data_IF_734742664914
#
_entry.id   IF_734742664914
#
_cell.length_a   1.000
_cell.length_b   1.000
_cell.length_c   1.000
_cell.angle_alpha   90.00
_cell.angle_beta   90.00
_cell.angle_gamma   90.00
#
_symmetry.space_group_name_H-M   'P 1'
#
loop_
_entity.id
_entity.type
_entity.pdbx_description
1 polymer ?
#
# COMPACT_ATOMS: atom_id res chain seq x y z
N UNK A 1 -7.34 21.57 -0.74
CA UNK A 1 -6.55 20.73 -0.49
C UNK A 1 -6.32 21.10 0.88
N UNK A 2 -5.78 19.67 1.63
CA UNK A 2 -5.96 19.36 3.55
C UNK A 2 -4.92 21.22 3.72
N UNK A 3 -5.16 22.02 4.26
CA UNK A 3 -4.33 23.21 4.69
C UNK A 3 -3.42 22.57 6.10
N UNK A 4 -4.03 21.42 6.49
CA UNK A 4 -2.93 20.92 7.53
C UNK A 4 -1.21 19.86 6.43
N UNK A 5 -1.46 20.00 5.02
CA UNK A 5 -0.19 19.43 4.55
C UNK A 5 0.95 20.34 4.28
N UNK A 6 1.97 20.77 5.13
CA UNK A 6 2.81 21.03 5.26
C UNK A 6 4.14 20.85 4.56
N UNK A 7 5.67 21.33 4.30
CA UNK A 7 6.22 21.00 3.74
C UNK A 7 7.16 19.98 5.17
N UNK A 8 7.13 21.38 6.34
CA UNK A 8 7.74 20.88 7.89
C UNK A 8 7.59 19.35 8.41
N UNK A 9 6.38 18.88 7.94
CA UNK A 9 6.52 17.22 7.69
C UNK A 9 7.22 16.31 7.74
N UNK A 10 8.20 16.81 6.25
CA UNK A 10 9.34 16.41 5.46
C UNK A 10 10.43 16.19 6.63
N UNK A 11 10.33 17.68 7.51
CA UNK A 11 11.78 17.69 8.26
C UNK A 11 11.58 16.52 9.34
N UNK A 12 10.77 16.01 10.10
CA UNK A 12 10.83 15.26 10.89
C UNK A 12 11.09 13.57 10.47
N UNK A 13 10.70 13.41 8.86
CA UNK A 13 10.63 12.11 8.44
C UNK A 13 11.97 10.70 8.84
N UNK A 14 13.49 11.43 9.24
CA UNK A 14 14.25 10.67 9.66
C UNK A 14 13.91 10.29 11.02
N UNK A 15 13.42 11.25 12.01
CA UNK A 15 13.30 10.55 13.29
C UNK A 15 11.88 9.86 13.61
N UNK A 16 10.42 10.31 12.46
CA UNK A 16 9.90 9.10 12.33
C UNK A 16 9.87 8.09 12.04
N UNK A 17 10.32 7.58 10.78
CA UNK A 17 11.14 6.53 10.47
C UNK A 17 11.35 5.76 11.11
N UNK A 18 12.75 6.09 12.02
CA UNK A 18 13.25 5.53 13.21
C UNK A 18 12.15 4.96 14.19
N UNK A 19 11.44 5.54 14.52
CA UNK A 19 10.46 5.29 15.49
C UNK A 19 9.60 4.44 14.50
N UNK A 20 8.80 4.64 13.72
CA UNK A 20 7.98 3.26 12.67
C UNK A 20 8.99 2.19 13.06
N UNK A 21 10.20 2.19 12.58
CA UNK A 21 10.53 0.72 12.53
C UNK A 21 11.01 0.00 13.05
N UNK A 22 11.57 1.00 14.50
CA UNK A 22 12.72 0.67 15.15
C UNK A 22 11.44 -0.67 16.64
N UNK A 23 10.34 0.66 16.88
CA UNK A 23 9.33 0.22 17.44
C UNK A 23 8.82 -0.94 17.36
N UNK A 24 8.62 -1.50 16.33
CA UNK A 24 8.07 -2.65 15.61
C UNK A 24 8.90 -3.86 16.15
N UNK A 25 8.41 -4.57 16.84
CA UNK A 25 8.13 -5.99 17.21
C UNK A 25 7.15 -6.27 16.91
N UNK A 26 7.45 -7.10 15.70
CA UNK A 26 6.65 -7.82 14.33
C UNK A 26 5.26 -8.82 15.48
N UNK A 27 4.71 -8.66 16.41
CA UNK A 27 4.00 -9.62 16.59
C UNK A 27 2.68 -9.75 16.44
N UNK A 28 1.90 -8.10 16.78
CA UNK A 28 0.23 -7.53 17.25
C UNK A 28 0.12 -7.38 15.63
N UNK A 29 -0.93 -7.84 14.96
CA UNK A 29 -1.71 -7.29 13.90
C UNK A 29 -2.92 -6.43 14.73
N UNK A 30 -2.10 -5.24 15.17
CA UNK A 30 -3.26 -4.10 15.65
C UNK A 30 -3.09 -2.92 14.76
N UNK A 31 -4.47 -1.90 15.22
CA UNK A 31 -4.21 -0.56 14.53
C UNK A 31 -3.62 -0.05 15.20
N UNK A 32 -2.41 0.76 14.54
CA UNK A 32 -1.20 1.66 15.05
C UNK A 32 -1.81 3.09 14.36
N UNK A 33 -1.12 3.91 15.00
CA UNK A 33 -1.42 5.15 14.72
C UNK A 33 0.38 5.69 15.29
N UNK A 34 0.56 7.05 13.83
CA UNK A 34 2.06 7.51 14.47
C UNK A 34 1.55 8.67 13.90
N UNK A 35 1.79 9.78 14.82
CA UNK A 35 1.76 11.29 14.79
C UNK A 35 2.94 11.88 14.19
N UNK A 36 2.37 12.82 12.75
CA UNK A 36 3.71 13.21 11.92
C UNK A 36 3.77 14.65 12.18
N UNK A 37 3.45 14.76 13.31
CA UNK A 37 3.66 15.88 13.82
C UNK A 37 5.47 16.23 14.20
N UNK A 38 6.61 17.51 13.75
CA UNK A 38 7.42 17.51 14.33
C UNK A 38 7.94 17.59 15.59
N UNK A 39 7.42 17.85 16.73
CA UNK A 39 7.23 17.72 17.83
C UNK A 39 6.37 16.55 18.97
N UNK A 40 6.74 15.61 18.05
CA UNK A 40 5.65 14.49 19.00
C UNK A 40 5.91 12.93 18.48
N UNK A 41 6.27 12.27 19.63
CA UNK A 41 6.77 11.16 19.37
C UNK A 41 5.82 9.79 19.53
N UNK A 42 4.71 10.23 19.07
CA UNK A 42 3.33 9.13 19.07
C UNK A 42 3.86 8.24 18.49
N UNK A 43 3.99 6.90 19.10
CA UNK A 43 3.40 5.79 17.99
C UNK A 43 2.60 4.88 19.38
N UNK A 44 1.36 4.29 18.87
CA UNK A 44 0.97 3.52 19.71
C UNK A 44 -0.97 3.01 18.97
N UNK A 45 -1.55 2.53 19.72
CA UNK A 45 -2.97 1.64 19.71
C UNK A 45 -3.58 3.04 19.06
N UNK A 46 -5.07 2.40 18.12
CA UNK A 46 -5.75 3.17 17.58
C UNK A 46 -6.39 3.68 19.33
N UNK A 47 -6.51 2.48 19.83
CA UNK A 47 -7.98 2.80 21.05
C UNK A 47 -6.92 3.76 21.77
N UNK A 48 -5.50 4.01 22.06
CA UNK A 48 -5.23 5.01 23.02
C UNK A 48 -5.14 5.77 22.65
N UNK A 49 -4.71 6.29 21.04
CA UNK A 49 -5.08 7.00 20.53
C UNK A 49 -6.47 7.86 20.45
N UNK A 50 -7.62 6.93 20.43
CA UNK A 50 -8.90 7.95 20.47
C UNK A 50 -9.41 8.09 21.99
N UNK A 51 -8.62 7.23 22.91
CA UNK A 51 -8.98 7.86 24.29
C UNK A 51 -8.62 8.51 24.82
N UNK A 52 -6.95 8.95 24.61
CA UNK A 52 -6.61 9.73 25.21
C UNK A 52 -5.33 11.09 24.71
N UNK A 53 -5.18 10.54 23.35
CA UNK A 53 -4.33 11.90 22.44
C UNK A 53 -5.60 12.12 21.45
N UNK A 54 -6.58 11.64 20.88
CA UNK A 54 -6.77 12.43 19.53
C UNK A 54 -7.34 13.76 20.06
N UNK A 55 -8.75 13.25 21.21
CA UNK A 55 -9.29 14.55 21.96
C UNK A 55 -8.13 16.01 22.49
N UNK A 56 -7.30 15.24 23.08
CA UNK A 56 -6.61 16.39 23.70
C UNK A 56 -5.31 16.20 23.24
N UNK A 57 -4.91 15.92 22.09
CA UNK A 57 -3.89 16.55 21.02
C UNK A 57 -4.79 17.34 19.82
N UNK A 58 -5.19 16.98 19.35
CA UNK A 58 -6.18 17.62 18.06
C UNK A 58 -6.29 18.89 18.69
N UNK A 59 -7.40 18.99 19.91
CA UNK A 59 -7.77 20.62 20.38
C UNK A 59 -6.60 21.34 21.06
N UNK A 60 -5.85 20.32 22.38
CA UNK A 60 -4.82 21.03 22.50
C UNK A 60 -3.17 21.31 21.71
N UNK A 61 -2.90 20.77 20.68
CA UNK A 61 -1.78 20.94 19.87
C UNK A 61 -1.58 20.87 19.16
N UNK A 62 -2.50 20.97 17.69
CA UNK A 62 -3.37 21.31 16.74
C UNK A 62 -2.37 20.08 15.92
N UNK A 63 -2.19 18.99 16.66
CA UNK A 63 -1.31 18.29 15.58
C UNK A 63 -2.27 16.93 14.73
N UNK A 64 -2.56 17.70 13.27
CA UNK A 64 -3.70 17.25 12.42
C UNK A 64 -3.32 16.02 11.65
N UNK A 65 -2.29 15.84 11.54
CA UNK A 65 -1.92 14.94 10.50
C UNK A 65 -1.10 13.51 11.21
N UNK A 66 -1.88 12.24 10.64
CA UNK A 66 -0.86 10.91 11.64
C UNK A 66 -1.50 9.82 9.95
N UNK A 67 -0.06 9.10 10.68
CA UNK A 67 -0.19 7.48 9.58
C UNK A 67 -0.83 6.79 10.25
N UNK A 68 -2.10 6.35 9.49
CA UNK A 68 -2.68 5.01 10.65
C UNK A 68 -1.84 3.16 9.90
N UNK A 69 -2.27 2.61 10.58
CA UNK A 69 -1.13 1.40 10.23
C UNK A 69 -2.55 0.28 10.38
N UNK A 70 -3.11 -0.17 10.08
CA UNK A 70 -3.87 -1.31 10.06
C UNK A 70 -4.27 -2.17 9.14
N UNK A 71 -4.67 -3.56 9.17
CA UNK A 71 -4.50 -4.30 8.35
C UNK A 71 -5.64 -3.90 7.38
N UNK A 72 -6.56 -3.36 7.32
CA UNK A 72 -7.42 -2.28 5.98
C UNK A 72 -6.81 -0.85 5.40
N UNK A 73 -5.82 -0.01 6.13
CA UNK A 73 -5.65 1.31 5.98
C UNK A 73 -3.70 1.18 6.26
N UNK A 74 -3.47 0.02 5.51
CA UNK A 74 -2.09 0.61 5.35
C UNK A 74 -1.45 1.46 5.05
N UNK A 75 -0.41 2.24 5.99
CA UNK A 75 0.46 3.42 5.43
C UNK A 75 -0.56 4.66 5.01
N UNK A 76 -2.09 4.68 5.35
CA UNK A 76 -2.81 5.48 5.19
C UNK A 76 -2.54 7.09 5.75
N UNK A 77 -2.55 8.11 5.11
CA UNK A 77 -2.46 9.28 5.71
C UNK A 77 -3.38 10.07 5.94
N UNK A 78 -4.06 10.12 7.33
CA UNK A 78 -5.20 10.78 7.63
C UNK A 78 -4.88 11.92 8.42
N UNK A 79 -6.17 12.96 7.88
CA UNK A 79 -6.12 14.71 8.54
C UNK A 79 -7.55 14.24 9.86
N UNK A 80 -7.12 14.12 10.79
CA UNK A 80 -8.10 14.16 11.72
C UNK A 80 -8.69 15.78 12.26
N UNK A 81 -8.00 16.96 11.58
CA UNK A 81 -9.22 18.43 11.81
C UNK A 81 -9.58 18.35 10.72
N UNK A 82 -9.25 18.01 9.42
CA UNK A 82 -10.74 17.61 8.51
C UNK A 82 -11.12 16.31 8.05
N UNK A 83 -10.80 15.52 9.26
CA UNK A 83 -11.36 14.30 9.22
C UNK A 83 -11.70 13.56 7.95
N UNK A 84 -10.29 13.43 7.16
CA UNK A 84 -10.44 13.01 6.23
C UNK A 84 -9.31 11.79 5.61
N UNK A 85 -9.20 10.97 4.88
CA UNK A 85 -7.94 10.25 4.22
C UNK A 85 -7.23 11.46 3.53
N UNK A 86 -6.27 11.91 2.89
CA UNK A 86 -5.15 12.45 2.79
C UNK A 86 -4.99 12.02 1.07
N UNK A 87 -4.85 12.68 -0.09
CA UNK A 87 -4.38 12.15 -1.09
C UNK A 87 -4.59 10.69 -1.64
N UNK A 88 -6.16 10.45 -1.39
CA UNK A 88 -6.41 8.81 -1.23
C UNK A 88 -8.07 9.25 -2.03
N UNK A 89 -7.57 7.86 -3.05
CA UNK A 89 -8.86 8.08 -4.06
C UNK A 89 -9.96 6.66 -3.64
N UNK A 90 -9.87 6.29 -2.31
CA UNK A 90 -11.02 5.35 -1.53
C UNK A 90 -11.15 4.48 -1.90
N UNK A 91 -11.54 3.32 -1.31
CA UNK A 91 -12.38 1.77 -1.96
C UNK A 91 -13.70 2.35 -2.15
N UNK A 92 -14.38 3.83 -2.25
CA UNK A 92 -15.70 3.78 -2.88
C UNK A 92 -15.56 5.34 -3.92
N UNK A 93 -15.90 4.77 -4.82
CA UNK A 93 -15.69 4.95 -6.38
C UNK A 93 -16.23 6.66 -6.58
N UNK A 94 -16.84 7.30 -5.19
CA UNK A 94 -17.61 8.29 -5.71
C UNK A 94 -17.17 9.29 -4.34
N UNK A 95 -16.32 9.79 -3.75
CA UNK A 95 -16.49 10.59 -2.65
C UNK A 95 -15.12 11.21 -2.64
N UNK A 96 -13.87 10.94 -2.91
CA UNK A 96 -12.45 12.09 -2.48
C UNK A 96 -12.08 11.62 -3.96
N UNK A 97 -11.79 12.60 -5.05
CA UNK A 97 -10.90 12.76 -5.90
C UNK A 97 -10.32 13.36 -5.48
N UNK A 98 -9.13 13.08 -4.57
CA UNK A 98 -8.23 14.11 -3.92
C UNK A 98 -7.49 14.61 -4.56
N UNK A 99 -7.50 15.93 -4.36
CA UNK A 99 -7.01 16.77 -5.06
C UNK A 99 -5.09 16.10 -5.52
N UNK A 100 -4.94 16.06 -7.35
CA UNK A 100 -4.01 15.86 -7.40
C UNK A 100 -2.40 16.30 -6.85
N UNK A 101 -2.41 17.12 -5.71
CA UNK A 101 -0.91 17.61 -4.95
C UNK A 101 -1.83 16.82 -3.70
N UNK A 102 -2.63 16.64 -3.52
CA UNK A 102 -2.33 16.21 -1.92
C UNK A 102 -2.12 14.57 -2.14
N UNK A 103 -2.70 13.88 -3.08
CA UNK A 103 -1.92 12.37 -3.70
C UNK A 103 -0.63 12.61 -4.03
N UNK A 104 0.01 13.51 -4.68
CA UNK A 104 1.79 13.40 -4.61
C UNK A 104 1.94 13.71 -3.46
N UNK A 105 1.72 14.48 -2.35
CA UNK A 105 2.02 14.61 -1.25
C UNK A 105 2.21 13.43 -0.63
N UNK A 106 0.62 12.51 -0.34
CA UNK A 106 0.72 11.63 0.33
C UNK A 106 1.60 10.61 0.02
N UNK A 107 1.92 10.21 -1.67
CA UNK A 107 2.84 9.63 -2.39
C UNK A 107 4.25 9.65 -1.71
N UNK A 108 5.00 10.96 -1.92
CA UNK A 108 5.99 11.63 -1.46
C UNK A 108 6.40 10.94 -0.12
N UNK A 109 5.30 11.65 0.86
CA UNK A 109 5.68 11.36 2.38
C UNK A 109 5.66 9.57 2.53
N UNK A 110 4.29 8.76 2.22
CA UNK A 110 4.37 7.46 2.70
C UNK A 110 5.75 6.85 1.88
N UNK A 111 6.19 7.26 0.71
CA UNK A 111 7.73 6.58 -0.06
C UNK A 111 8.78 7.04 0.69
N UNK A 112 9.36 8.40 1.53
CA UNK A 112 10.24 8.48 2.40
C UNK A 112 9.94 7.49 3.41
N UNK A 113 8.56 7.78 4.08
CA UNK A 113 8.61 6.77 5.43
C UNK A 113 9.26 5.06 4.94
N UNK A 114 8.52 4.92 3.98
CA UNK A 114 8.60 3.12 3.84
C UNK A 114 9.77 2.81 2.91
N UNK A 115 10.72 3.82 2.29
CA UNK A 115 11.75 3.08 1.87
C UNK A 115 12.59 3.58 2.38
N UNK A 116 14.14 2.93 2.21
CA UNK A 116 15.31 3.38 3.09
C UNK A 116 16.28 4.00 1.74
N UNK A 117 17.04 5.21 1.70
CA UNK A 117 18.05 5.31 1.15
C UNK A 117 19.37 4.99 1.74
N UNK A 118 20.65 3.73 1.14
CA UNK A 118 21.67 3.71 1.88
C UNK A 118 22.90 4.91 1.76
N UNK A 119 22.30 5.72 1.58
CA UNK A 119 23.33 6.82 1.49
C UNK A 119 23.55 7.83 3.22
N UNK A 120 21.95 7.35 3.74
CA UNK A 120 21.65 8.78 4.86
C UNK A 120 21.25 7.20 6.43
N UNK A 121 20.27 6.08 5.62
CA UNK A 121 19.90 5.14 6.55
C UNK A 121 21.06 4.06 7.29
N UNK A 122 20.96 4.04 8.08
CA UNK A 122 21.87 3.07 9.05
C UNK A 122 21.48 1.58 8.52
N UNK A 123 22.65 0.91 8.47
CA UNK A 123 22.10 -0.59 7.91
C UNK A 123 21.28 -1.12 8.87
N UNK A 124 21.25 -0.77 9.95
CA UNK A 124 20.20 -1.23 11.12
C UNK A 124 18.92 -1.00 10.97
N UNK A 125 19.01 0.63 10.78
CA UNK A 125 17.31 1.17 10.69
C UNK A 125 16.81 0.21 8.54
N UNK A 126 17.80 -0.05 7.73
CA UNK A 126 17.40 -0.72 6.52
C UNK A 126 17.10 -1.95 6.74
N UNK A 127 17.57 -2.45 7.21
CA UNK A 127 17.16 -3.62 7.76
C UNK A 127 16.04 -3.73 8.39
N UNK A 128 15.59 -3.11 9.71
CA UNK A 128 14.48 -3.08 10.41
C UNK A 128 13.16 -2.57 9.18
N UNK A 129 13.36 -1.91 8.44
CA UNK A 129 12.59 -1.25 7.14
C UNK A 129 12.35 -2.73 6.42
N UNK A 130 13.47 -3.32 6.09
CA UNK A 130 13.10 -4.24 5.25
C UNK A 130 12.25 -5.77 5.40
N UNK A 131 12.74 -5.74 6.84
CA UNK A 131 11.52 -6.90 7.29
C UNK A 131 10.34 -6.12 7.70
N UNK A 132 10.11 -5.30 8.31
CA UNK A 132 9.14 -4.58 8.15
C UNK A 132 7.81 -4.52 7.08
N UNK A 133 8.29 -4.32 5.89
CA UNK A 133 8.18 -4.38 5.17
C UNK A 133 7.44 -5.79 4.53
N UNK A 134 8.59 -6.86 4.36
CA UNK A 134 8.17 -7.72 4.05
C UNK A 134 7.29 -8.46 5.06
N UNK A 135 7.09 -8.55 6.04
CA UNK A 135 5.50 -8.80 6.95
C UNK A 135 4.56 -7.83 6.62
N UNK A 136 4.15 -6.54 6.42
CA UNK A 136 3.16 -6.00 5.84
C UNK A 136 2.64 -6.69 4.88
N UNK A 137 3.56 -7.04 3.87
CA UNK A 137 3.14 -7.14 2.61
C UNK A 137 2.88 -8.41 2.30
N UNK A 138 3.60 -9.68 3.13
CA UNK A 138 3.21 -10.55 3.34
C UNK A 138 1.25 -10.80 3.44
N UNK A 139 1.61 -10.32 4.70
CA UNK A 139 0.16 -10.05 5.33
C UNK A 139 -0.91 -9.58 4.59
N UNK A 140 -0.34 -8.48 3.89
CA UNK A 140 -1.17 -8.08 2.75
C UNK A 140 -2.06 -9.36 1.83
N UNK A 141 -0.56 -9.95 1.14
CA UNK A 141 -0.66 -11.08 -0.42
C UNK A 141 -1.71 -12.60 0.98
N UNK A 142 -1.11 -12.69 2.04
CA UNK A 142 -2.23 -13.73 2.90
C UNK A 142 -3.68 -13.20 2.89
N UNK A 143 -4.16 -12.06 2.83
CA UNK A 143 -5.69 -11.45 3.22
C UNK A 143 -6.09 -11.34 1.59
N UNK A 144 -5.32 -10.87 0.60
CA UNK A 144 -5.77 -10.29 -0.46
C UNK A 144 -7.28 -10.82 -1.52
N UNK A 145 -7.44 -12.49 -1.15
CA UNK A 145 -8.57 -13.07 -1.52
C UNK A 145 -9.40 -13.07 -0.82
N UNK A 146 -9.70 -12.42 0.39
CA UNK A 146 -10.79 -12.12 1.06
C UNK A 146 -11.95 -11.23 0.54
N UNK A 147 -11.83 -10.57 -0.38
CA UNK A 147 -12.10 -9.36 -1.51
C UNK A 147 -12.81 -9.87 -2.77
N UNK A 148 -13.55 -9.64 -3.57
CA UNK A 148 -14.06 -10.19 -4.77
C UNK A 148 -13.59 -8.73 -5.89
N UNK A 149 -12.79 -7.78 -5.38
CA UNK A 149 -12.16 -7.00 -6.39
C UNK A 149 -10.39 -7.22 -6.47
N UNK A 150 -10.07 -7.76 -7.85
CA UNK A 150 -8.80 -7.77 -7.70
C UNK A 150 -8.62 -7.03 -9.22
N UNK A 151 -7.13 -6.76 -9.34
CA UNK A 151 -6.60 -5.95 -10.24
C UNK A 151 -5.05 -6.84 -11.04
N UNK A 152 -5.43 -6.02 -12.51
CA UNK A 152 -4.39 -7.07 -12.99
C UNK A 152 -2.97 -6.80 -12.79
N UNK A 153 -1.65 -6.95 -12.65
CA UNK A 153 -0.01 -6.66 -12.85
C UNK A 153 0.57 -7.39 -13.38
N UNK A 154 1.62 -6.58 -13.92
CA UNK A 154 2.79 -7.90 -14.77
C UNK A 154 3.24 -9.02 -14.02
N UNK A 155 3.45 -9.39 -14.65
CA UNK A 155 4.20 -11.36 -13.93
C UNK A 155 5.36 -11.29 -13.32
N UNK A 156 6.11 -10.09 -13.83
CA UNK A 156 7.81 -10.70 -13.53
C UNK A 156 7.82 -9.28 -12.33
N UNK A 157 6.93 -8.16 -12.83
CA UNK A 157 7.05 -7.52 -11.15
C UNK A 157 5.95 -8.05 -10.44
N UNK A 158 5.74 -8.95 -10.49
CA UNK A 158 4.78 -9.56 -9.58
C UNK A 158 5.30 -10.93 -8.61
N UNK A 159 6.53 -11.60 -9.56
CA UNK A 159 7.59 -12.38 -9.51
C UNK A 159 8.56 -12.37 -8.37
N UNK A 160 8.97 -10.71 -8.56
CA UNK A 160 9.86 -9.90 -7.80
C UNK A 160 9.60 -9.87 -7.00
N UNK A 161 8.42 -9.13 -6.58
CA UNK A 161 7.69 -8.89 -5.77
C UNK A 161 7.71 -9.93 -4.77
N UNK A 162 7.40 -11.18 -5.00
CA UNK A 162 7.03 -12.72 -4.30
C UNK A 162 8.52 -13.08 -3.79
N UNK A 163 9.39 -12.59 -4.45
CA UNK A 163 10.64 -12.98 -3.63
C UNK A 163 11.36 -11.99 -3.10
N UNK A 164 10.45 -11.18 -2.77
CA UNK A 164 11.17 -9.87 -1.78
C UNK A 164 10.40 -10.20 -0.67
N UNK A 165 8.79 -10.33 -0.48
CA UNK A 165 8.26 -10.39 0.94
C UNK A 165 8.66 -11.97 1.14
N UNK A 166 8.83 -12.75 0.33
CA UNK A 166 9.41 -14.39 1.25
C UNK A 166 10.76 -14.24 2.17
N UNK A 167 11.34 -13.05 1.75
CA UNK A 167 12.61 -12.94 2.58
C UNK A 167 13.62 -13.57 1.52
N UNK A 168 13.30 -13.91 0.16
CA UNK A 168 14.37 -14.94 -0.63
C UNK A 168 15.23 -13.46 -1.59
N UNK A 169 14.50 -12.71 -1.94
CA UNK A 169 15.26 -11.47 -2.09
C UNK A 169 15.31 -10.43 -0.90
N UNK A 170 16.68 -9.62 -1.39
CA UNK A 170 16.82 -8.68 -0.63
C UNK A 170 16.34 -7.63 -1.33
N UNK A 171 16.24 -7.86 -3.08
CA UNK A 171 16.10 -6.60 -3.99
C UNK A 171 14.27 -6.66 -3.87
N UNK A 172 13.94 -5.32 -3.72
CA UNK A 172 13.02 -4.61 -3.98
C UNK A 172 12.54 -4.49 -5.67
N UNK A 173 11.07 -4.97 -6.03
CA UNK A 173 10.99 -5.00 -7.04
C UNK A 173 10.83 -3.37 -8.34
N UNK A 174 10.71 -2.71 -7.42
CA UNK A 174 10.88 -1.17 -7.99
C UNK A 174 9.18 -0.88 -8.11
N UNK A 175 9.01 0.81 -8.89
CA UNK A 175 7.93 0.83 -9.39
C UNK A 175 7.30 -0.33 -10.29
N UNK A 176 5.63 -0.49 -10.34
CA UNK A 176 5.20 -1.13 -10.81
C UNK A 176 5.07 -0.63 -12.73
N UNK A 177 4.97 -1.49 -13.36
CA UNK A 177 4.47 -1.23 -15.05
C UNK A 177 4.13 -2.20 -15.30
N UNK A 178 2.94 -1.63 -16.35
CA UNK A 178 1.94 -2.64 -16.69
C UNK A 178 2.31 -2.76 -18.23
N UNK A 179 3.14 -1.65 -18.90
CA UNK A 179 3.34 -1.04 -19.99
C UNK A 179 3.21 -2.56 -21.16
N UNK A 180 4.27 -3.64 -20.85
CA UNK A 180 3.81 -4.64 -21.83
C UNK A 180 2.51 -5.45 -21.96
N UNK A 181 1.77 -4.88 -20.87
CA UNK A 181 0.62 -5.87 -21.31
C UNK A 181 -0.44 -4.68 -21.94
N UNK A 182 -0.24 -3.49 -22.53
CA UNK A 182 -1.09 -3.16 -23.32
C UNK A 182 -0.50 -2.90 -24.44
N UNK A 183 -1.57 -3.05 -26.09
CA UNK A 183 -0.88 -2.76 -27.46
C UNK A 183 -1.21 -1.45 -27.47
N UNK A 184 -1.86 -0.57 -26.53
CA UNK A 184 -1.73 0.76 -26.63
C UNK A 184 -1.52 1.23 -25.66
N UNK A 185 -1.70 2.34 -25.18
CA UNK A 185 -1.96 3.13 -24.02
C UNK A 185 -3.51 3.37 -23.19
N UNK A 186 -4.67 2.90 -23.84
CA UNK A 186 -6.13 2.68 -23.56
C UNK A 186 -6.14 1.25 -23.45
N UNK A 187 -5.65 0.37 -24.39
CA UNK A 187 -6.71 -1.20 -24.71
C UNK A 187 -5.25 -2.60 -24.17
N UNK A 188 -5.56 -3.19 -23.08
CA UNK A 188 -4.82 -4.29 -22.19
C UNK A 188 -4.62 -5.34 -23.63
N UNK A 189 -3.68 -6.17 -23.71
CA UNK A 189 -3.76 -7.08 -25.01
C UNK A 189 -4.70 -8.46 -24.35
N UNK A 190 -5.72 -9.01 -25.33
CA UNK A 190 -6.84 -9.64 -24.95
C UNK A 190 -5.57 -11.24 -24.72
N UNK A 191 -5.00 -11.49 -25.70
CA UNK A 191 -3.87 -12.33 -26.06
C UNK A 191 -3.16 -13.04 -24.92
N UNK A 192 -3.04 -12.05 -23.88
CA UNK A 192 -2.31 -12.35 -22.24
C UNK A 192 -3.08 -13.55 -21.51
N UNK A 193 -1.67 -14.20 -21.32
CA UNK A 193 -2.54 -15.35 -20.59
C UNK A 193 -2.05 -14.90 -18.71
N UNK A 194 -3.37 -15.00 -17.74
CA UNK A 194 -3.39 -15.35 -16.67
C UNK A 194 -1.95 -16.50 -15.83
N UNK A 195 -1.07 -15.73 -14.77
CA UNK A 195 -0.07 -17.13 -14.51
C UNK A 195 0.91 -16.81 -15.34
N UNK A 196 0.71 -16.43 -16.73
CA UNK A 196 2.39 -16.10 -17.49
C UNK A 196 2.80 -15.15 -17.79
N UNK A 197 1.94 -14.10 -17.93
CA UNK A 197 2.23 -12.71 -18.54
C UNK A 197 1.56 -11.56 -17.43
N UNK A 198 0.75 -11.69 -16.45
CA UNK A 198 0.02 -11.54 -15.52
C UNK A 198 -0.56 -11.95 -14.70
N UNK A 199 -0.98 -11.56 -13.64
CA UNK A 199 -1.33 -12.02 -12.29
C UNK A 199 -2.21 -11.14 -11.71
N UNK A 200 -3.48 -11.34 -10.73
CA UNK A 200 -4.24 -10.97 -9.57
C UNK A 200 -3.73 -10.76 -8.96
N UNK A 201 -3.67 -8.99 -8.06
CA UNK A 201 -3.73 -8.92 -6.88
C UNK A 201 -4.71 -7.86 -6.31
N UNK A 202 -5.27 -8.34 -4.63
CA UNK A 202 -6.44 -7.77 -4.37
C UNK A 202 -6.08 -6.63 -4.10
N UNK A 203 -7.18 -5.83 -4.14
CA UNK A 203 -7.39 -4.62 -3.52
C UNK A 203 -6.73 -3.75 -2.81
N UNK A 204 -6.60 -4.10 -1.61
CA UNK A 204 -5.76 -3.87 -0.39
C UNK A 204 -4.15 -3.74 -0.63
N UNK A 205 -3.73 -4.92 -1.03
CA UNK A 205 -2.27 -5.40 -2.13
C UNK A 205 -1.96 -3.91 -3.26
N UNK A 206 -3.33 -3.69 -3.49
CA UNK A 206 -2.92 -2.78 -4.69
C UNK A 206 -2.62 -1.14 -4.77
N UNK A 207 -3.42 -0.85 -3.54
CA UNK A 207 -3.56 0.39 -2.50
C UNK A 207 -2.06 0.52 -2.53
N UNK A 208 -1.60 -0.76 -1.50
CA UNK A 208 -0.17 -0.50 -1.07
C UNK A 208 0.61 -0.65 -2.28
N UNK A 209 0.54 -0.85 -3.04
CA UNK A 209 1.72 -1.31 -4.09
C UNK A 209 1.49 0.25 -4.44
N UNK A 210 0.34 0.77 -4.79
CA UNK A 210 0.81 2.62 -5.27
C UNK A 210 1.18 3.27 -4.36
N UNK A 211 1.07 3.36 -3.26
CA UNK A 211 1.62 3.71 -1.99
C UNK A 211 3.16 3.94 -2.28
N UNK A 212 3.50 2.88 -2.31
CA UNK A 212 4.99 2.50 -1.62
C UNK A 212 5.86 2.00 -2.92
N UNK A 213 5.49 1.07 -3.55
CA UNK A 213 5.99 1.44 -4.89
C UNK A 213 6.10 2.48 -6.27
N UNK A 214 5.16 2.84 -6.12
CA UNK A 214 4.38 3.49 -6.99
C UNK A 214 4.20 2.79 -8.38
N UNK A 215 3.13 3.53 -8.89
CA UNK A 215 3.29 3.35 -10.45
C UNK A 215 3.27 4.21 -11.80
N UNK A 216 4.14 3.04 -12.58
CA UNK A 216 4.45 4.40 -13.81
C UNK A 216 3.15 4.52 -14.93
N UNK A 217 2.57 3.50 -14.80
CA UNK A 217 1.36 3.44 -16.09
C UNK A 217 -0.43 3.05 -15.71
N UNK A 218 -0.79 2.63 -16.08
CA UNK A 218 -2.48 2.20 -15.18
C UNK A 218 -2.39 0.77 -14.97
N UNK A 219 -2.74 0.58 -13.69
CA UNK A 219 -3.53 -0.99 -12.96
C UNK A 219 -5.06 -0.99 -13.98
N UNK A 220 -5.07 -2.15 -14.01
CA UNK A 220 -6.70 -2.06 -14.63
C UNK A 220 -7.59 -3.26 -14.06
N UNK A 221 -8.60 -2.67 -13.41
CA UNK A 221 -9.22 -3.79 -12.58
C UNK A 221 -9.76 -4.55 -13.62
N UNK A 222 -10.20 -6.06 -12.79
CA UNK A 222 -10.46 -7.22 -13.61
C UNK A 222 -12.00 -6.77 -13.43
N UNK A 223 -12.91 -6.33 -13.48
CA UNK A 223 -13.94 -6.13 -13.64
C UNK A 223 -14.40 -4.89 -14.45
N UNK A 224 -13.02 -4.18 -14.84
CA UNK A 224 -13.37 -3.04 -16.04
C UNK A 224 -13.13 -3.42 -17.40
N UNK A 225 -12.82 -4.73 -17.03
CA UNK A 225 -12.35 -5.39 -18.81
C UNK A 225 -14.03 -5.41 -19.35
N UNK A 226 -13.60 -5.28 -20.84
CA UNK A 226 -14.58 -5.29 -21.86
C UNK A 226 -15.76 -6.36 -21.75
N UNK A 227 -16.94 -6.36 -22.04
CA UNK A 227 -17.21 -7.66 -22.05
C UNK A 227 -17.82 -7.85 -23.35
N UNK A 228 -16.74 -8.35 -24.00
CA UNK A 228 -16.55 -8.42 -25.59
C UNK A 228 -16.19 -9.61 -25.76
N UNK A 229 -15.98 -10.17 -27.39
CA UNK A 229 -15.88 -11.39 -27.54
C UNK A 229 -14.14 -11.75 -27.51
N UNK A 230 -13.39 -10.24 -27.59
CA UNK A 230 -11.78 -10.60 -27.63
C UNK A 230 -11.13 -10.63 -25.99
N UNK A 231 -11.96 -10.58 -24.88
CA UNK A 231 -11.81 -10.58 -23.53
C UNK A 231 -12.45 -11.94 -22.97
N UNK A 232 -13.24 -12.61 -23.78
CA UNK A 232 -13.93 -13.14 -22.88
C UNK A 232 -13.40 -14.56 -22.32
N UNK A 233 -11.98 -15.11 -23.05
CA UNK A 233 -11.31 -16.00 -22.45
C UNK A 233 -10.12 -15.46 -21.83
N UNK A 234 -9.95 -14.38 -21.24
CA UNK A 234 -9.05 -13.59 -20.10
C UNK A 234 -10.57 -13.74 -19.06
N UNK A 235 -11.39 -13.24 -19.21
CA UNK A 235 -12.45 -13.27 -18.03
C UNK A 235 -13.01 -14.21 -17.77
N UNK A 236 -13.22 -15.48 -18.06
CA UNK A 236 -13.32 -16.94 -17.55
C UNK A 236 -12.60 -17.10 -16.90
N UNK A 237 -11.15 -16.86 -17.30
CA UNK A 237 -9.68 -17.55 -16.66
C UNK A 237 -9.79 -17.12 -15.23
N UNK A 238 -9.53 -15.79 -15.09
CA UNK A 238 -9.95 -14.65 -13.86
C UNK A 238 -11.06 -14.96 -12.93
N UNK A 239 -12.04 -15.48 -13.30
CA UNK A 239 -13.71 -15.74 -12.66
C UNK A 239 -13.13 -17.07 -12.01
N UNK A 240 -12.53 -17.83 -12.82
CA UNK A 240 -12.11 -19.31 -12.09
C UNK A 240 -11.11 -19.13 -10.85
N UNK A 241 -9.96 -18.50 -10.95
CA UNK A 241 -8.85 -18.11 -10.41
C UNK A 241 -9.71 -17.74 -9.40
N UNK A 242 -10.02 -16.59 -9.19
CA UNK A 242 -11.09 -15.83 -8.13
C UNK A 242 -12.11 -16.72 -7.19
N UNK A 243 -12.53 -17.51 -7.88
CA UNK A 243 -13.56 -18.68 -7.41
C UNK A 243 -12.55 -19.31 -6.79
N UNK A 244 -11.60 -20.36 -7.02
CA UNK A 244 -10.41 -20.71 -6.51
C UNK A 244 -9.92 -20.19 -5.14
N UNK A 245 -9.64 -19.03 -5.22
CA UNK A 245 -8.88 -18.42 -4.43
C UNK A 245 -9.89 -17.98 -3.07
N UNK A 246 -11.07 -17.79 -3.74
CA UNK A 246 -12.40 -17.69 -2.63
C UNK A 246 -12.48 -19.02 -1.48
N UNK A 247 -12.52 -19.94 -2.25
CA UNK A 247 -12.66 -21.33 -1.62
C UNK A 247 -11.79 -21.41 -0.86
N UNK A 248 -10.46 -21.57 -0.89
CA UNK A 248 -8.91 -21.96 -0.89
C UNK A 248 -8.69 -20.92 0.79
N UNK A 249 -9.68 -20.19 1.06
CA UNK A 249 -9.40 -18.59 1.97
C UNK A 249 -8.08 -18.38 2.42
N UNK A 250 -6.97 -18.62 1.53
CA UNK A 250 -5.79 -18.51 1.61
C UNK A 250 -4.69 -18.82 -0.06
N UNK A 251 -3.83 -17.65 0.20
CA UNK A 251 -2.74 -17.86 -1.29
C UNK A 251 -2.29 -18.86 -1.06
N UNK A 252 -1.38 -19.45 -2.56
CA UNK A 252 -0.35 -20.62 -1.72
C UNK A 252 0.61 -19.93 -1.09
N UNK A 253 1.18 -21.17 0.10
CA UNK A 253 2.24 -20.82 1.24
C UNK A 253 3.24 -20.13 0.30
N UNK A 254 3.85 -19.26 1.12
CA UNK A 254 5.20 -19.07 0.39
C UNK A 254 6.03 -19.45 1.58
N UNK A 255 7.28 -19.98 1.50
CA UNK A 255 8.02 -20.52 2.65
C UNK A 255 8.33 -19.43 3.03
N UNK A 256 8.29 -18.57 3.96
CA UNK A 256 9.76 -17.76 4.39
C UNK A 256 10.90 -18.46 4.74
N UNK A 257 12.12 -17.85 4.71
CA UNK A 257 13.53 -18.01 4.99
C UNK A 257 13.69 -17.57 6.18
#
# INVERSE_FOLDING_TARGET
MCPHLHKSLFDAMPEKKQLLWNTRSLLDAGNYILCLHPSCNYFGNTKEYDTYHCHLHQQGTKHAIVLKLSPLHTLELWCNSCVKAVGFDGFASHVNQGLKTEHYFMKKLVQEIATFDPAKDSDVLQACIQKGRQSIELSLYQAQFRYSNTHIVDKDWYDAWLLFISGKSTICPGSLTNEKLFISSEKLDPTLTLGKDFELVGSLTRWYIERVYGIKDKIISANDLPNDADYCRMIHKIKIRQQINQANRYPPDITIE
#
